data_IF_233166450256
#
_entry.id   IF_233166450256
#
_cell.length_a   1.000
_cell.length_b   1.000
_cell.length_c   1.000
_cell.angle_alpha   90.00
_cell.angle_beta   90.00
_cell.angle_gamma   90.00
#
_symmetry.space_group_name_H-M   'P 1'
#
loop_
_entity.id
_entity.type
_entity.pdbx_description
1 polymer ?
#
# COMPACT_ATOMS: atom_id res chain seq x y z
N UNK A 1 56.47 25.02 0.52
CA UNK A 1 55.49 25.41 0.67
C UNK A 1 54.15 25.14 0.63
N UNK A 2 54.55 25.59 -0.91
CA UNK A 2 53.84 26.00 -1.95
C UNK A 2 52.89 24.19 -2.47
N UNK A 3 53.51 23.58 -2.83
CA UNK A 3 53.09 22.10 -3.09
C UNK A 3 52.20 21.22 -2.14
N UNK A 4 52.28 21.22 -1.10
CA UNK A 4 50.87 20.53 -0.08
C UNK A 4 50.27 21.47 -0.29
N UNK A 5 49.97 22.89 -0.09
CA UNK A 5 48.63 23.29 -0.29
C UNK A 5 47.89 22.99 -0.89
N UNK A 6 48.37 22.94 -2.71
CA UNK A 6 47.70 22.77 -3.76
C UNK A 6 46.81 20.83 -3.66
N UNK A 7 47.63 20.12 -2.86
CA UNK A 7 47.04 18.67 -2.91
C UNK A 7 45.83 18.65 -2.02
N UNK A 8 46.35 19.35 -0.57
CA UNK A 8 45.33 19.55 0.03
C UNK A 8 43.68 20.19 -0.44
N UNK A 9 43.98 20.98 -1.51
CA UNK A 9 42.85 21.45 -2.07
C UNK A 9 41.82 20.78 -2.66
N UNK A 10 42.60 20.00 -3.75
CA UNK A 10 42.37 19.25 -4.60
C UNK A 10 41.06 17.72 -3.83
N UNK A 11 42.01 17.63 -2.58
CA UNK A 11 41.50 16.61 -2.28
C UNK A 11 39.89 16.53 -1.16
N UNK A 12 39.96 18.39 -0.74
CA UNK A 12 39.20 18.58 -0.22
C UNK A 12 37.85 18.79 -1.03
N UNK A 13 38.01 19.06 -2.53
CA UNK A 13 36.91 19.43 -3.28
C UNK A 13 36.57 17.77 -3.55
N UNK A 14 37.69 17.36 -3.97
CA UNK A 14 36.91 15.62 -4.25
C UNK A 14 35.77 15.18 -3.28
N UNK A 15 36.35 15.18 -1.87
CA UNK A 15 35.52 14.80 -0.69
C UNK A 15 34.15 15.82 -0.62
N UNK A 16 33.82 16.76 -1.29
CA UNK A 16 32.82 17.79 -1.46
C UNK A 16 31.61 16.94 -2.51
N UNK A 17 32.82 16.68 -3.74
CA UNK A 17 32.21 15.98 -4.38
C UNK A 17 31.40 14.88 -4.42
N UNK A 18 31.93 13.92 -4.16
CA UNK A 18 31.57 12.51 -3.47
C UNK A 18 30.22 12.99 -1.98
N UNK A 19 30.78 13.74 -1.05
CA UNK A 19 29.48 14.41 0.03
C UNK A 19 27.88 14.82 -1.54
N UNK A 20 28.18 15.44 -2.50
CA UNK A 20 26.97 16.13 -3.14
C UNK A 20 26.35 14.98 -3.84
N UNK A 21 27.03 13.91 -4.08
CA UNK A 21 26.11 12.59 -4.55
C UNK A 21 25.54 12.24 -4.16
N UNK A 22 25.65 11.57 -2.80
CA UNK A 22 25.20 11.06 -1.82
C UNK A 22 23.78 12.04 -1.20
N UNK A 23 23.59 12.94 -1.51
CA UNK A 23 22.11 13.62 -1.42
C UNK A 23 21.41 13.12 -2.45
N UNK A 24 20.99 12.02 -2.17
CA UNK A 24 19.30 11.78 -3.01
C UNK A 24 18.43 12.50 -2.38
N UNK A 25 18.40 13.33 -4.20
CA UNK A 25 17.46 14.09 -3.94
C UNK A 25 16.28 13.46 -3.71
N UNK A 26 15.24 14.28 -2.81
CA UNK A 26 14.01 13.53 -3.04
C UNK A 26 13.18 13.84 -3.64
N UNK A 27 12.97 13.08 -4.81
CA UNK A 27 12.41 12.67 -5.91
C UNK A 27 11.15 13.04 -5.82
N UNK A 28 11.00 14.31 -6.80
CA UNK A 28 9.32 14.96 -6.38
C UNK A 28 8.63 14.10 -7.00
N UNK A 29 7.31 13.72 -6.55
CA UNK A 29 6.47 12.70 -6.73
C UNK A 29 5.94 13.12 -8.21
N UNK A 30 5.64 11.57 -8.98
CA UNK A 30 5.29 11.85 -10.52
C UNK A 30 3.63 11.59 -10.49
N UNK A 31 3.43 11.74 -11.60
CA UNK A 31 1.89 10.90 -11.75
C UNK A 31 2.34 10.59 -13.39
N UNK A 32 1.50 9.20 -12.92
CA UNK A 32 1.43 8.15 -14.03
C UNK A 32 -0.12 8.55 -14.79
N UNK A 33 -0.40 7.68 -16.17
CA UNK A 33 -1.53 7.80 -16.79
C UNK A 33 -1.71 6.20 -16.64
N UNK A 34 -3.04 5.80 -16.65
CA UNK A 34 -3.39 4.76 -16.19
C UNK A 34 -4.51 4.29 -16.86
N UNK A 35 -4.37 3.26 -17.45
CA UNK A 35 -5.47 2.53 -18.76
C UNK A 35 -6.54 3.22 -19.38
N UNK A 36 -7.48 4.24 -18.07
CA UNK A 36 -8.86 4.56 -18.73
C UNK A 36 -8.40 6.33 -18.23
N UNK A 37 -7.11 6.39 -18.36
CA UNK A 37 -6.62 8.26 -18.64
C UNK A 37 -6.58 8.60 -17.29
N UNK A 38 -6.73 7.83 -15.83
CA UNK A 38 -6.65 8.33 -14.63
C UNK A 38 -5.37 8.81 -14.57
N UNK A 39 -4.90 10.18 -13.39
CA UNK A 39 -3.46 10.45 -12.90
C UNK A 39 -3.18 9.76 -11.60
N UNK A 40 -2.35 8.78 -11.44
CA UNK A 40 -2.02 8.04 -9.98
C UNK A 40 -0.57 8.76 -10.22
N UNK A 41 -0.66 9.45 -8.76
CA UNK A 41 0.24 9.73 -8.05
C UNK A 41 1.24 8.84 -7.18
N UNK A 42 2.44 9.14 -7.34
CA UNK A 42 3.36 8.43 -7.09
C UNK A 42 4.93 8.32 -6.53
N UNK A 43 5.70 8.12 -5.87
CA UNK A 43 7.07 8.32 -5.78
C UNK A 43 7.93 6.97 -5.40
N UNK A 44 8.76 7.11 -6.05
CA UNK A 44 10.16 5.90 -6.16
C UNK A 44 10.67 6.06 -5.24
N UNK A 45 11.69 5.71 -4.29
CA UNK A 45 12.91 6.12 -3.54
C UNK A 45 13.76 4.90 -3.13
N UNK A 46 15.20 4.58 -3.44
CA UNK A 46 16.04 3.63 -3.73
C UNK A 46 16.24 2.79 -4.85
N UNK A 47 17.34 2.08 -4.94
CA UNK A 47 17.27 1.30 -6.15
C UNK A 47 17.64 -0.09 -6.19
N UNK A 48 17.61 -0.50 -5.17
CA UNK A 48 17.31 -2.18 -5.23
C UNK A 48 16.18 -3.24 -5.42
N UNK A 49 16.05 -4.21 -4.94
CA UNK A 49 14.38 -5.13 -5.11
C UNK A 49 13.09 -4.58 -4.86
N UNK A 50 12.40 -4.13 -5.93
CA UNK A 50 11.05 -3.23 -5.48
C UNK A 50 10.01 -3.86 -4.61
N UNK A 51 9.90 -3.14 -3.82
CA UNK A 51 8.62 -3.32 -3.19
C UNK A 51 7.59 -2.02 -3.45
N UNK A 52 6.29 -2.26 -3.31
CA UNK A 52 5.41 -1.25 -3.43
C UNK A 52 4.39 -1.49 -2.10
N UNK A 53 3.88 -0.29 -1.41
CA UNK A 53 3.69 -0.05 -0.36
C UNK A 53 1.69 0.56 -0.26
N UNK A 54 1.07 -0.39 -0.64
CA UNK A 54 -0.31 0.15 -0.62
C UNK A 54 -1.12 0.21 0.36
N UNK A 55 -1.74 1.77 0.22
CA UNK A 55 -2.41 2.26 1.69
C UNK A 55 -3.76 1.47 1.64
N UNK A 56 -4.53 2.10 3.05
CA UNK A 56 -5.31 2.03 3.65
C UNK A 56 -6.72 2.48 2.70
N UNK A 57 -8.26 2.11 3.06
CA UNK A 57 -9.35 3.08 2.98
C UNK A 57 -8.81 4.51 3.44
N UNK A 58 -9.53 5.31 2.57
CA UNK A 58 -9.24 6.91 2.59
C UNK A 58 -7.67 7.59 3.16
N UNK A 59 -6.54 6.45 3.04
CA UNK A 59 -5.51 6.83 3.16
C UNK A 59 -4.64 7.57 2.15
N UNK A 60 -2.95 7.73 2.20
CA UNK A 60 -2.33 8.35 0.93
C UNK A 60 -1.22 7.51 1.18
N UNK A 61 -0.09 7.52 0.15
CA UNK A 61 1.27 6.69 0.03
C UNK A 61 1.97 7.52 1.41
N UNK A 62 1.84 9.05 1.23
CA UNK A 62 2.44 9.50 2.59
C UNK A 62 2.37 9.05 3.97
N UNK A 63 1.18 8.10 4.16
CA UNK A 63 1.02 7.46 5.48
C UNK A 63 2.22 6.61 5.66
N UNK A 64 2.81 5.81 4.83
CA UNK A 64 3.83 4.89 4.87
C UNK A 64 4.74 5.49 5.57
N UNK A 65 5.08 7.01 4.71
CA UNK A 65 6.73 7.61 5.24
C UNK A 65 6.40 7.90 6.74
N UNK A 66 5.49 7.63 7.61
CA UNK A 66 5.42 8.46 8.90
C UNK A 66 5.39 6.35 9.36
N UNK A 67 5.24 5.97 9.35
CA UNK A 67 5.73 4.06 9.77
C UNK A 67 7.25 3.67 9.56
N UNK A 68 7.44 2.85 10.36
CA UNK A 68 8.88 2.60 10.45
C UNK A 68 8.96 1.79 9.20
N UNK A 69 8.16 1.27 8.75
CA UNK A 69 8.99 0.03 7.75
C UNK A 69 8.76 0.67 6.38
N UNK A 70 8.54 2.07 6.10
CA UNK A 70 9.08 2.59 5.12
C UNK A 70 10.42 2.66 4.88
N UNK A 71 11.25 3.58 5.91
CA UNK A 71 12.36 3.76 6.61
C UNK A 71 13.78 2.58 6.84
N UNK A 72 12.93 1.50 7.26
CA UNK A 72 13.54 0.28 7.51
C UNK A 72 13.98 -0.77 6.01
N UNK A 73 12.60 -0.70 4.97
CA UNK A 73 13.26 -1.05 3.95
C UNK A 73 14.01 -0.20 2.90
N UNK A 74 14.20 0.92 2.81
CA UNK A 74 15.29 2.01 2.44
C UNK A 74 16.58 1.53 3.14
N UNK A 75 16.62 1.15 4.50
CA UNK A 75 17.99 1.22 4.85
C UNK A 75 18.29 -0.37 4.68
N UNK A 76 17.24 -1.12 4.43
CA UNK A 76 17.62 -2.87 3.88
C UNK A 76 17.96 -2.52 2.17
N UNK A 77 17.67 -1.88 1.66
CA UNK A 77 18.59 -1.44 0.14
C UNK A 77 17.26 -1.78 -0.83
N UNK A 78 16.35 -1.64 -0.25
CA UNK A 78 14.80 -1.80 -1.20
C UNK A 78 14.69 -0.87 -2.16
N UNK A 79 14.01 -0.97 -3.41
CA UNK A 79 13.39 0.16 -3.86
C UNK A 79 12.09 0.37 -3.47
N UNK A 80 11.95 0.89 -2.64
CA UNK A 80 10.40 1.43 -2.30
C UNK A 80 9.28 2.32 -3.52
N UNK A 81 7.94 2.07 -3.34
CA UNK A 81 7.86 2.49 -4.07
C UNK A 81 6.09 2.79 -3.30
N UNK A 82 5.50 3.53 -3.23
CA UNK A 82 4.71 4.13 -2.49
C UNK A 82 3.48 5.29 -3.65
N UNK A 83 2.15 4.68 -3.99
CA UNK A 83 0.96 5.71 -4.56
C UNK A 83 0.14 5.74 -3.51
N UNK A 84 -0.72 6.79 -4.72
CA UNK A 84 -2.16 7.24 -4.30
C UNK A 84 -2.89 6.53 -4.57
N UNK A 85 -3.89 6.05 -4.02
CA UNK A 85 -4.86 4.75 -5.16
C UNK A 85 -5.63 6.16 -5.86
N UNK A 86 -6.45 5.61 -6.83
CA UNK A 86 -7.66 6.54 -7.32
C UNK A 86 -8.62 6.67 -6.46
N UNK A 87 -9.02 8.17 -6.17
CA UNK A 87 -9.80 8.86 -5.12
C UNK A 87 -9.64 9.08 -4.29
N UNK A 88 -7.99 9.14 -3.77
CA UNK A 88 -7.49 9.43 -2.90
C UNK A 88 -5.70 10.48 -3.21
N UNK A 89 -5.98 11.42 -1.88
CA UNK A 89 -4.61 12.28 -1.84
C UNK A 89 -4.23 12.97 -3.16
N UNK A 90 -3.51 12.55 -3.86
CA UNK A 90 -2.82 13.52 -5.25
C UNK A 90 -3.99 13.20 -6.59
N UNK A 91 -3.64 11.78 -5.98
CA UNK A 91 -4.16 10.88 -7.29
C UNK A 91 -5.58 11.69 -8.35
N UNK A 92 -6.18 11.47 -9.12
CA UNK A 92 -7.12 11.87 -9.93
C UNK A 92 -8.67 11.09 -9.21
N UNK A 93 -9.57 11.84 -8.73
CA UNK A 93 -11.18 11.29 -7.89
C UNK A 93 -12.05 11.21 -9.25
N UNK A 94 -12.44 10.59 -9.96
CA UNK A 94 -13.25 9.92 -11.13
C UNK A 94 -14.47 10.06 -10.32
N UNK A 95 -15.30 11.42 -10.49
CA UNK A 95 -16.90 11.11 -10.41
C UNK A 95 -17.51 10.16 -11.29
N UNK A 96 -16.94 9.44 -12.22
CA UNK A 96 -18.30 8.57 -12.99
C UNK A 96 -17.60 6.78 -12.10
N UNK A 97 -18.82 6.32 -11.54
CA UNK A 97 -18.30 5.09 -10.67
C UNK A 97 -17.68 4.09 -11.47
N UNK A 98 -18.09 3.53 -12.72
CA UNK A 98 -17.47 2.84 -13.75
C UNK A 98 -15.75 3.01 -13.69
N UNK A 99 -15.46 4.31 -13.42
CA UNK A 99 -14.18 4.53 -13.54
C UNK A 99 -13.28 4.01 -12.22
N UNK A 100 -14.02 2.96 -11.02
CA UNK A 100 -13.55 2.01 -10.03
C UNK A 100 -14.18 0.69 -10.08
N UNK A 101 -14.74 0.37 -11.66
CA UNK A 101 -15.27 -1.24 -11.68
C UNK A 101 -13.90 -1.93 -12.62
N UNK A 102 -14.25 -3.34 -12.18
CA UNK A 102 -13.45 -3.84 -12.81
C UNK A 102 -11.84 -4.54 -12.37
N UNK A 103 -11.93 -4.22 -10.91
CA UNK A 103 -10.39 -3.87 -10.69
C UNK A 103 -9.34 -2.92 -10.73
N UNK A 104 -10.00 -2.02 -10.93
CA UNK A 104 -9.33 -0.65 -11.52
C UNK A 104 -8.52 -0.29 -10.36
N UNK A 105 -8.24 -0.48 -9.79
CA UNK A 105 -6.90 -0.24 -8.33
C UNK A 105 -6.22 -1.27 -8.73
N UNK A 106 -6.58 -2.27 -8.74
CA UNK A 106 -5.52 -3.27 -9.39
C UNK A 106 -4.58 -3.06 -10.04
N UNK A 107 -5.47 -2.80 -11.52
CA UNK A 107 -4.44 -2.17 -12.96
C UNK A 107 -4.52 -1.22 -12.48
N UNK A 108 -4.33 0.04 -12.19
CA UNK A 108 -3.40 0.90 -11.56
C UNK A 108 -2.04 0.96 -11.33
N UNK A 109 -2.24 -0.13 -10.53
CA UNK A 109 -0.41 -1.29 -10.10
C UNK A 109 -0.18 -1.48 -11.16
N UNK A 110 -0.82 -2.27 -11.18
CA UNK A 110 -0.11 -3.42 -12.82
C UNK A 110 0.16 -2.23 -13.69
N UNK A 111 -0.43 -1.49 -14.46
CA UNK A 111 0.07 -0.75 -15.25
C UNK A 111 1.20 0.51 -14.72
N UNK A 112 1.04 0.67 -13.38
CA UNK A 112 2.73 1.46 -12.67
C UNK A 112 3.57 1.05 -13.39
N UNK A 113 3.84 -0.58 -12.52
CA UNK A 113 4.90 -1.56 -12.30
C UNK A 113 5.68 -1.68 -14.06
N UNK A 114 4.30 -1.96 -14.56
CA UNK A 114 5.15 -2.21 -16.06
C UNK A 114 5.41 -0.46 -16.52
N UNK A 115 5.24 0.79 -16.36
CA UNK A 115 5.49 1.70 -17.12
C UNK A 115 6.73 1.83 -16.44
N UNK A 116 6.79 1.31 -15.11
CA UNK A 116 8.60 1.28 -14.28
C UNK A 116 9.59 0.49 -14.87
N UNK A 117 9.28 -0.43 -16.29
CA UNK A 117 9.59 -1.90 -16.41
C UNK A 117 9.87 -2.87 -15.14
N UNK A 118 9.11 -2.89 -14.60
CA UNK A 118 9.64 -3.48 -13.01
C UNK A 118 9.22 -5.40 -13.81
N UNK A 119 10.34 -6.37 -13.32
CA UNK A 119 9.78 -7.60 -13.92
C UNK A 119 9.64 -8.58 -12.83
N UNK A 120 9.78 -8.16 -11.86
CA UNK A 120 9.45 -8.51 -9.79
C UNK A 120 9.57 -7.82 -9.00
N UNK A 121 8.28 -8.04 -8.60
CA UNK A 121 8.47 -6.80 -7.06
C UNK A 121 7.59 -7.72 -5.92
N UNK A 122 7.70 -7.07 -4.45
CA UNK A 122 6.97 -7.59 -3.70
C UNK A 122 6.04 -6.18 -2.82
N UNK A 123 4.78 -7.07 -2.94
CA UNK A 123 3.92 -6.01 -2.10
C UNK A 123 3.42 -5.99 -0.87
N UNK A 124 3.00 -4.70 -0.17
CA UNK A 124 2.46 -4.70 1.29
C UNK A 124 1.64 -3.85 1.18
N UNK A 125 0.29 -4.36 1.49
CA UNK A 125 -1.05 -3.93 1.57
C UNK A 125 -1.54 -3.73 3.24
N UNK A 126 -2.16 -2.82 3.96
CA UNK A 126 -2.78 -2.55 4.81
C UNK A 126 -4.12 -2.14 4.80
N UNK A 127 -4.47 -3.07 5.37
CA UNK A 127 -6.26 -2.70 5.34
C UNK A 127 -6.50 -2.93 3.75
N UNK A 128 -7.51 -2.15 3.28
CA UNK A 128 -8.00 -2.00 2.06
C UNK A 128 -7.09 -2.27 1.57
N UNK A 129 -5.78 -1.60 1.40
CA UNK A 129 -4.38 -2.26 0.58
C UNK A 129 -4.09 -3.55 0.71
N UNK A 130 -4.20 -4.77 1.39
CA UNK A 130 -4.39 -5.68 1.79
C UNK A 130 -5.33 -6.26 0.34
N UNK A 131 -6.38 -6.14 0.57
CA UNK A 131 -7.58 -6.82 -0.43
C UNK A 131 -7.15 -6.10 -1.89
N UNK A 132 -6.58 -5.17 -1.62
CA UNK A 132 -6.24 -5.03 -3.45
C UNK A 132 -4.61 -5.64 -3.62
N UNK A 133 -3.91 -5.88 -2.48
CA UNK A 133 -2.66 -6.84 -2.46
C UNK A 133 -3.07 -8.98 -2.91
N UNK A 134 -4.39 -8.85 -2.24
CA UNK A 134 -4.97 -10.23 -2.78
C UNK A 134 -5.22 -10.43 -4.13
N UNK A 135 -5.99 -9.04 -4.37
CA UNK A 135 -6.02 -9.10 -5.52
C UNK A 135 -4.81 -9.01 -6.87
N UNK A 136 -4.39 -8.59 -6.83
CA UNK A 136 -2.87 -8.44 -7.29
C UNK A 136 -2.39 -9.61 -7.69
N UNK A 137 -2.27 -10.50 -6.33
CA UNK A 137 -1.80 -11.88 -6.28
C UNK A 137 -2.31 -12.71 -7.25
N UNK A 138 -3.26 -12.57 -8.10
CA UNK A 138 -4.49 -13.19 -8.92
C UNK A 138 -3.64 -13.10 -10.10
N UNK A 139 -3.73 -11.40 -10.38
CA UNK A 139 -4.00 -11.08 -11.58
C UNK A 139 -2.69 -10.53 -12.21
N UNK A 140 -1.44 -10.70 -11.54
CA UNK A 140 -0.33 -10.17 -11.58
C UNK A 140 0.81 -11.03 -11.31
N UNK A 141 1.52 -12.23 -12.21
CA UNK A 141 2.35 -13.09 -11.71
C UNK A 141 3.96 -12.52 -11.68
N UNK A 142 4.34 -11.22 -11.88
CA UNK A 142 5.52 -10.33 -11.20
C UNK A 142 5.55 -10.09 -9.67
N UNK A 143 4.69 -10.32 -8.88
CA UNK A 143 4.63 -10.60 -7.30
C UNK A 143 5.72 -11.64 -6.93
N UNK A 144 6.52 -11.41 -6.30
CA UNK A 144 7.66 -12.28 -5.57
C UNK A 144 7.34 -13.01 -4.11
N UNK A 145 6.97 -12.03 -3.28
CA UNK A 145 6.02 -12.47 -2.21
C UNK A 145 4.99 -11.12 -1.71
N UNK A 146 4.22 -11.47 -0.83
CA UNK A 146 2.95 -9.80 -0.48
C UNK A 146 3.06 -10.16 1.00
N UNK A 147 2.44 -9.21 1.75
CA UNK A 147 2.18 -8.81 2.84
C UNK A 147 1.06 -8.24 3.01
N UNK A 148 0.11 -9.19 4.07
CA UNK A 148 -1.36 -8.56 3.89
C UNK A 148 -1.59 -8.33 5.59
N UNK A 149 -1.55 -7.20 5.74
CA UNK A 149 -1.55 -6.26 7.18
C UNK A 149 -2.93 -5.76 7.22
N UNK A 150 -3.59 -5.99 9.05
CA UNK A 150 -4.97 -5.23 9.05
C UNK A 150 -6.16 -5.90 8.51
N UNK A 151 -6.23 -7.04 8.13
CA UNK A 151 -6.89 -7.83 7.40
C UNK A 151 -7.15 -8.80 7.57
N UNK A 152 -8.52 -9.76 7.60
CA UNK A 152 -9.15 -10.84 8.03
C UNK A 152 -9.80 -11.61 6.24
N UNK A 153 -10.75 -12.08 6.58
CA UNK A 153 -11.54 -12.95 5.78
C UNK A 153 -12.62 -12.15 4.96
N UNK A 154 -13.11 -11.18 6.09
CA UNK A 154 -14.12 -10.35 5.64
C UNK A 154 -14.33 -10.31 4.54
N UNK A 155 -13.36 -9.54 3.68
CA UNK A 155 -13.91 -9.32 2.23
C UNK A 155 -13.74 -10.48 1.64
N UNK A 156 -13.63 -11.35 1.34
CA UNK A 156 -14.00 -12.71 0.59
C UNK A 156 -15.52 -12.62 0.39
N UNK A 157 -16.30 -12.30 1.35
CA UNK A 157 -17.91 -12.08 0.81
C UNK A 157 -18.07 -10.72 0.46
N UNK A 158 -18.50 -10.58 -1.35
CA UNK A 158 -18.88 -9.67 -1.63
C UNK A 158 -20.30 -9.04 -1.34
N UNK A 159 -21.29 -9.47 -0.33
CA UNK A 159 -21.89 -8.32 0.14
C UNK A 159 -21.40 -8.60 1.87
N UNK A 160 -19.87 -7.87 1.92
CA UNK A 160 -19.66 -8.29 3.33
C UNK A 160 -20.23 -6.78 3.62
N UNK A 161 -21.17 -6.69 4.97
CA UNK A 161 -22.08 -5.46 5.58
C UNK A 161 -21.10 -4.43 5.79
N UNK A 162 -20.35 -4.42 6.08
CA UNK A 162 -19.21 -2.75 6.50
C UNK A 162 -18.75 -2.00 5.44
N UNK A 163 -18.44 -3.07 4.18
CA UNK A 163 -18.60 -1.99 3.19
C UNK A 163 -19.63 -1.99 2.36
N UNK A 164 -20.68 -2.52 2.31
CA UNK A 164 -22.17 -1.62 2.08
C UNK A 164 -22.63 -1.01 2.62
N UNK A 165 -22.49 -1.08 4.11
CA UNK A 165 -22.67 0.26 4.88
C UNK A 165 -21.91 1.29 4.65
N UNK A 166 -20.48 1.37 4.57
CA UNK A 166 -19.78 2.12 4.00
C UNK A 166 -20.27 3.02 2.97
N UNK A 167 -20.11 2.42 1.98
CA UNK A 167 -20.63 2.91 0.55
C UNK A 167 -21.96 3.74 0.87
N UNK A 168 -23.18 3.04 1.41
CA UNK A 168 -24.83 3.87 1.57
C UNK A 168 -24.81 4.75 2.21
N UNK A 169 -23.64 5.24 3.85
CA UNK A 169 -23.61 5.91 4.27
C UNK A 169 -22.83 7.31 3.56
N UNK A 170 -22.03 7.22 2.57
CA UNK A 170 -21.14 7.78 1.93
C UNK A 170 -21.86 8.20 0.88
N UNK A 171 -23.23 7.73 0.71
CA UNK A 171 -23.69 7.90 -0.61
C UNK A 171 -25.33 8.88 0.38
N UNK A 172 -25.27 9.14 1.36
CA UNK A 172 -26.45 10.07 2.15
C UNK A 172 -27.42 8.92 3.24
N UNK A 173 -27.13 7.87 3.40
CA UNK A 173 -28.02 7.05 3.68
C UNK A 173 -27.49 7.01 5.66
N UNK A 174 -28.24 7.91 6.09
CA UNK A 174 -28.30 7.94 7.36
C UNK A 174 -28.95 7.36 8.46
N UNK A 175 -29.53 6.46 8.41
CA UNK A 175 -29.59 4.87 8.99
C UNK A 175 -28.63 4.23 9.46
N UNK A 176 -26.68 4.02 9.10
CA UNK A 176 -26.38 2.96 9.68
C UNK A 176 -25.45 3.90 10.25
N UNK A 177 -25.81 3.42 11.33
CA UNK A 177 -24.66 4.18 12.44
C UNK A 177 -23.69 3.39 12.62
N UNK A 178 -23.29 2.12 12.56
CA UNK A 178 -22.22 1.35 12.45
C UNK A 178 -20.72 1.82 11.50
N UNK A 179 -20.94 2.49 10.90
CA UNK A 179 -19.94 3.81 10.18
C UNK A 179 -19.86 5.02 9.85
N UNK A 180 -20.62 5.69 11.33
CA UNK A 180 -20.87 6.70 11.36
C UNK A 180 -19.36 7.77 11.91
N UNK A 181 -18.32 6.69 12.56
CA UNK A 181 -16.68 7.68 12.74
C UNK A 181 -16.03 7.37 12.12
N UNK A 182 -16.67 6.59 10.71
CA UNK A 182 -15.71 6.41 9.69
C UNK A 182 -16.28 7.85 8.54
N UNK A 183 -17.28 7.99 8.41
CA UNK A 183 -18.14 8.95 7.73
C UNK A 183 -17.48 10.62 8.15
N UNK A 184 -17.91 10.69 10.17
CA UNK A 184 -17.49 12.14 10.24
C UNK A 184 -15.83 12.46 9.90
N UNK A 185 -15.17 11.13 10.15
CA UNK A 185 -13.70 11.81 9.71
C UNK A 185 -13.46 11.57 8.39
N UNK A 186 -13.58 11.41 7.23
CA UNK A 186 -13.89 11.64 6.26
C UNK A 186 -14.24 13.02 5.65
N UNK A 187 -15.57 13.33 6.59
CA UNK A 187 -16.55 14.77 6.40
C UNK A 187 -14.97 15.63 6.90
N UNK A 188 -14.65 15.57 8.45
CA UNK A 188 -13.97 16.44 9.13
C UNK A 188 -12.10 16.31 8.17
N UNK A 189 -11.75 15.38 7.13
CA UNK A 189 -10.72 15.33 6.71
C UNK A 189 -10.64 16.23 5.55
N UNK A 190 -12.01 16.60 4.85
CA UNK A 190 -12.61 16.99 3.44
C UNK A 190 -12.23 16.24 2.53
N UNK A 191 -12.35 14.68 2.56
CA UNK A 191 -11.76 14.23 1.53
C UNK A 191 -13.30 13.71 0.41
N UNK A 192 -13.16 13.60 -0.74
CA UNK A 192 -14.27 12.84 -2.19
C UNK A 192 -14.93 12.47 -1.48
N UNK A 193 -15.85 12.58 -0.60
CA UNK A 193 -17.01 11.30 -0.22
C UNK A 193 -17.21 10.43 -1.72
N UNK A 194 -17.59 10.78 -2.81
CA UNK A 194 -18.33 9.61 -3.92
C UNK A 194 -17.38 9.51 -4.54
N UNK A 195 -16.16 9.37 -4.36
CA UNK A 195 -14.97 8.68 -5.07
C UNK A 195 -14.66 7.66 -3.96
N UNK A 196 -14.43 8.05 -2.57
CA UNK A 196 -14.31 6.80 -1.53
C UNK A 196 -15.84 5.93 -1.32
N UNK A 197 -16.69 6.55 -1.76
CA UNK A 197 -17.82 5.87 -2.13
C UNK A 197 -17.82 4.65 -2.80
N UNK A 198 -17.55 5.31 -4.33
CA UNK A 198 -17.59 3.98 -5.17
C UNK A 198 -15.77 3.53 -5.20
N UNK A 199 -15.15 3.97 -4.40
CA UNK A 199 -14.05 2.62 -3.94
C UNK A 199 -15.08 1.63 -3.22
N UNK A 200 -15.78 2.34 -2.03
CA UNK A 200 -16.36 1.02 -1.16
C UNK A 200 -17.44 0.33 -2.42
N UNK A 201 -18.33 0.75 -3.08
CA UNK A 201 -18.96 0.11 -4.29
C UNK A 201 -18.27 -1.37 -4.64
N UNK A 202 -17.33 -0.63 -5.49
CA UNK A 202 -16.26 -1.40 -6.32
C UNK A 202 -15.01 -1.87 -5.88
N UNK A 203 -15.09 -2.35 -4.50
CA UNK A 203 -14.03 -3.02 -3.78
C UNK A 203 -13.46 -4.08 -4.95
N UNK A 204 -12.40 -4.42 -4.92
CA UNK A 204 -11.68 -5.47 -5.63
C UNK A 204 -12.23 -6.74 -4.48
N UNK A 205 -12.81 -8.13 -5.38
CA UNK A 205 -13.15 -8.88 -4.41
C UNK A 205 -12.21 -10.13 -5.01
N UNK A 206 -11.83 -11.28 -4.11
CA UNK A 206 -10.88 -12.36 -4.66
C UNK A 206 -11.53 -13.38 -3.63
N UNK A 207 -12.37 -14.15 -4.36
CA UNK A 207 -13.09 -16.04 -4.16
C UNK A 207 -11.88 -16.66 -3.59
N UNK A 208 -12.81 -17.03 -2.35
CA UNK A 208 -12.38 -18.35 -1.58
C UNK A 208 -11.26 -19.39 -2.64
N UNK A 209 -11.58 -19.65 -3.73
CA UNK A 209 -11.02 -20.19 -5.44
C UNK A 209 -10.12 -19.86 -5.35
N UNK A 210 -9.97 -18.77 -5.64
CA UNK A 210 -8.48 -17.91 -6.49
C UNK A 210 -7.61 -17.82 -5.09
N UNK A 211 -7.89 -17.49 -3.75
CA UNK A 211 -7.36 -17.60 -2.60
C UNK A 211 -6.52 -18.93 -2.81
N UNK A 212 -7.58 -20.11 -2.18
CA UNK A 212 -7.10 -21.26 -2.64
C UNK A 212 -5.83 -21.68 -3.33
N UNK A 213 -5.87 -21.30 -4.75
CA UNK A 213 -5.12 -21.37 -6.05
C UNK A 213 -3.76 -20.46 -6.20
N UNK A 214 -3.34 -19.52 -4.70
CA UNK A 214 -2.41 -18.71 -4.93
C UNK A 214 -1.08 -20.08 -4.49
N UNK A 215 0.01 -19.85 -4.81
CA UNK A 215 1.18 -20.19 -5.06
C UNK A 215 2.51 -19.57 -4.38
N UNK A 216 2.36 -18.09 -4.32
CA UNK A 216 3.34 -17.38 -3.71
C UNK A 216 3.46 -16.96 -2.62
N UNK A 217 4.37 -17.02 -1.63
CA UNK A 217 4.46 -16.88 -0.20
C UNK A 217 3.54 -15.27 0.18
N UNK A 218 2.51 -15.54 1.28
CA UNK A 218 2.25 -14.83 1.71
C UNK A 218 2.49 -14.19 3.19
N UNK A 219 2.64 -13.70 3.77
CA UNK A 219 2.79 -13.55 5.45
C UNK A 219 1.36 -12.12 5.56
N UNK A 220 0.38 -12.23 6.83
CA UNK A 220 -0.47 -12.14 7.03
C UNK A 220 -0.44 -11.38 8.66
N UNK A 221 -0.40 -10.37 8.71
CA UNK A 221 0.01 -9.54 9.92
C UNK A 221 -1.25 -8.70 10.65
N UNK A 222 -1.53 -9.38 11.49
CA UNK A 222 -2.58 -8.76 12.94
C UNK A 222 -1.75 -8.18 13.86
N UNK A 223 -2.83 -7.09 14.67
CA UNK A 223 -2.53 -6.28 15.44
C UNK A 223 -2.87 -6.81 16.91
N UNK A 224 -2.54 -7.19 17.47
CA UNK A 224 -2.96 -7.64 18.86
C UNK A 224 -4.22 -7.06 19.53
N UNK A 225 -4.79 -6.11 19.40
CA UNK A 225 -5.80 -5.86 19.81
C UNK A 225 -6.61 -5.16 18.49
N UNK A 226 -6.33 -5.82 16.95
CA UNK A 226 -7.01 -5.47 16.19
C UNK A 226 -8.16 -6.44 15.53
N UNK A 227 -9.97 -6.00 15.55
CA UNK A 227 -11.09 -7.12 16.25
C UNK A 227 -11.50 -7.21 14.81
N UNK A 228 -11.13 -6.25 13.91
CA UNK A 228 -11.63 -5.58 12.40
C UNK A 228 -11.71 -6.52 11.53
N UNK A 229 -12.47 -6.25 10.18
CA UNK A 229 -12.28 -6.82 8.75
C UNK A 229 -12.01 -8.61 9.23
N UNK A 230 -12.78 -9.31 10.28
CA UNK A 230 -13.12 -10.87 9.96
C UNK A 230 -11.66 -11.17 10.78
N UNK A 231 -11.31 -12.78 10.63
CA UNK A 231 -10.69 -13.78 10.88
C UNK A 231 -9.41 -13.58 10.40
N UNK A 232 -8.45 -13.12 10.47
CA UNK A 232 -6.83 -13.64 9.72
C UNK A 232 -6.57 -14.89 10.29
N UNK A 233 -6.91 -15.59 10.90
CA UNK A 233 -6.75 -17.16 10.65
C UNK A 233 -7.96 -18.11 9.81
N UNK A 234 -9.11 -17.44 9.62
CA UNK A 234 -9.72 -17.49 8.84
C UNK A 234 -8.83 -17.28 7.11
N UNK A 235 -8.40 -15.96 7.01
CA UNK A 235 -7.81 -15.60 5.65
C UNK A 235 -6.06 -16.55 5.79
N UNK A 236 -6.31 -17.69 6.62
CA UNK A 236 -4.62 -17.64 6.88
C UNK A 236 -4.66 -19.32 6.52
N UNK A 237 -6.09 -19.87 6.75
CA UNK A 237 -6.30 -21.23 6.26
C UNK A 237 -6.54 -21.50 4.65
N UNK A 238 -7.11 -20.20 3.96
CA UNK A 238 -7.11 -20.21 2.72
C UNK A 238 -6.19 -20.11 1.51
N UNK A 239 -5.16 -19.10 2.08
CA UNK A 239 -4.25 -19.36 1.43
C UNK A 239 -2.91 -20.42 1.72
N UNK A 240 -2.52 -21.26 0.57
CA UNK A 240 -1.70 -22.36 1.27
C UNK A 240 -0.48 -22.11 1.54
N UNK A 241 -0.04 -20.72 1.36
CA UNK A 241 1.58 -20.43 1.24
C UNK A 241 1.14 -19.12 1.78
N UNK A 242 0.85 -19.20 3.24
CA UNK A 242 0.75 -17.64 4.08
C UNK A 242 1.26 -18.12 5.35
N UNK A 243 2.09 -17.16 6.15
CA UNK A 243 2.23 -17.42 7.35
C UNK A 243 1.50 -16.22 7.86
N UNK A 244 1.37 -16.47 9.51
CA UNK A 244 0.82 -15.41 10.46
C UNK A 244 1.29 -14.98 11.64
N UNK A 245 1.66 -13.57 11.46
CA UNK A 245 2.37 -13.00 12.34
C UNK A 245 1.27 -11.82 13.37
N UNK A 246 1.44 -11.65 14.57
CA UNK A 246 1.03 -10.81 15.21
C UNK A 246 2.47 -9.79 16.12
N UNK A 247 1.39 -8.46 15.90
CA UNK A 247 2.30 -7.16 16.30
C UNK A 247 1.34 -6.37 17.34
N UNK A 248 1.43 -5.20 18.19
CA UNK A 248 1.26 -4.60 18.98
C UNK A 248 0.46 -3.92 18.28
N UNK A 249 -0.66 -3.46 19.28
CA UNK A 249 -1.71 -2.22 18.77
C UNK A 249 -2.94 -3.12 17.94
N UNK A 250 -4.11 -1.86 17.93
CA UNK A 250 -5.09 -2.04 16.89
C UNK A 250 -5.26 -1.86 15.52
N UNK A 251 -5.95 -2.06 14.91
CA UNK A 251 -6.12 -1.30 13.23
C UNK A 251 -5.55 -0.11 12.97
N UNK A 252 -5.83 0.97 13.79
CA UNK A 252 -4.72 2.15 13.32
C UNK A 252 -3.29 2.40 13.68
N UNK A 253 -2.66 1.54 14.64
CA UNK A 253 -1.94 1.83 15.34
C UNK A 253 -0.71 0.61 14.83
N UNK A 254 -1.30 -0.24 14.62
CA UNK A 254 -0.30 -1.84 14.21
C UNK A 254 0.15 -1.33 13.19
N UNK A 255 0.45 -1.09 12.55
CA UNK A 255 1.33 -0.74 10.77
C UNK A 255 2.48 0.24 11.50
N UNK A 256 2.48 1.36 12.52
CA UNK A 256 2.96 2.34 12.98
C UNK A 256 4.29 1.57 13.97
N UNK A 257 4.13 0.39 14.34
CA UNK A 257 4.90 -0.84 15.23
C UNK A 257 6.32 -1.17 14.51
N UNK A 258 7.24 -1.08 15.35
CA UNK A 258 8.80 -1.53 15.29
C UNK A 258 8.55 -2.85 14.88
N UNK A 259 7.58 -3.64 15.73
CA UNK A 259 7.48 -5.04 14.85
C UNK A 259 6.64 -5.40 13.70
N UNK A 260 5.62 -4.70 13.54
CA UNK A 260 5.25 -4.44 12.27
C UNK A 260 6.57 -4.16 11.21
N UNK A 261 7.19 -3.26 11.29
CA UNK A 261 8.12 -2.83 10.56
C UNK A 261 9.48 -3.96 10.80
N UNK A 262 9.55 -5.13 11.61
CA UNK A 262 10.97 -5.94 11.65
C UNK A 262 9.53 -7.81 11.08
N UNK A 263 8.78 -7.68 11.36
CA UNK A 263 7.98 -8.96 10.49
C UNK A 263 7.86 -8.80 9.30
N UNK A 264 7.83 -7.36 8.48
CA UNK A 264 7.80 -6.80 7.17
C UNK A 264 9.13 -7.59 6.51
N UNK A 265 9.92 -6.42 6.78
CA UNK A 265 11.74 -7.16 6.71
C UNK A 265 11.79 -8.16 6.45
N UNK A 266 11.57 -8.85 7.28
CA UNK A 266 12.52 -10.37 8.03
C UNK A 266 11.95 -11.12 6.97
N UNK A 267 10.43 -11.17 6.85
CA UNK A 267 9.75 -11.80 5.71
C UNK A 267 10.15 -11.82 4.37
N UNK A 268 10.38 -10.26 3.95
CA UNK A 268 11.00 -10.57 2.56
C UNK A 268 12.43 -10.62 1.88
N UNK A 269 13.52 -10.72 3.23
CA UNK A 269 14.48 -11.20 3.28
C UNK A 269 14.97 -13.20 2.98
N UNK A 270 13.87 -13.34 3.63
CA UNK A 270 13.97 -14.82 3.95
C UNK A 270 13.33 -15.67 2.37
#
# INVERSE_FOLDING_TARGET
MKKYAFSLLILNTLLLLTARLFAQSETAGSYFTSFDSTKIYYEVKGDGFPVILIHGFSGTGQGWKTAPVYADLLKEGYKVIILDQRGNGRSDKPHNEIAYANDAEAKDIIDLITSLKIKKYDAVGYSRGSIITSRLLVLDKRIHKAIMGGMGDAYTNPDWPRRVHAYRALMGDTTLHDVDDMVKYIHSQHFDELALAYQQKYQPSTSTQELAALHKPVLIIRGTEDKENGSETGLNKLIPHSGLSYVPGNHNTAMKTNEFSAAVTKFLKD
#
